data_IF_136516921701
#
_entry.id   IF_136516921701
#
_cell.length_a   1.000
_cell.length_b   1.000
_cell.length_c   1.000
_cell.angle_alpha   90.00
_cell.angle_beta   90.00
_cell.angle_gamma   90.00
#
_symmetry.space_group_name_H-M   'P 1'
#
loop_
_entity.id
_entity.type
_entity.pdbx_description
1 polymer ?
#
# COMPACT_ATOMS: atom_id res chain seq x y z
N UNK A 1 16.06 31.70 -85.65
CA UNK A 1 14.59 30.98 -85.46
C UNK A 1 14.51 29.90 -85.38
N UNK A 2 15.88 28.88 -85.38
CA UNK A 2 16.02 27.47 -85.03
C UNK A 2 15.97 27.54 -83.49
N UNK A 3 15.15 26.83 -82.56
CA UNK A 3 15.30 26.48 -81.36
C UNK A 3 13.62 25.86 -80.95
N UNK A 4 13.28 24.47 -80.34
CA UNK A 4 12.80 24.27 -79.85
C UNK A 4 11.40 23.62 -80.53
N UNK A 5 11.61 22.86 -81.39
CA UNK A 5 10.42 21.66 -81.47
C UNK A 5 10.93 20.61 -80.81
N UNK A 6 11.73 20.96 -80.03
CA UNK A 6 12.22 19.53 -78.72
C UNK A 6 11.85 19.59 -77.40
N UNK A 7 10.59 20.42 -77.35
CA UNK A 7 10.20 20.58 -75.84
C UNK A 7 9.29 19.39 -76.08
N UNK A 8 8.68 19.30 -77.13
CA UNK A 8 7.89 18.45 -77.50
C UNK A 8 8.27 16.52 -77.22
N UNK A 9 9.43 16.22 -76.82
CA UNK A 9 10.12 15.17 -76.24
C UNK A 9 10.77 14.93 -74.91
N UNK A 10 10.69 15.72 -73.96
CA UNK A 10 11.36 15.48 -72.85
C UNK A 10 10.27 16.15 -71.91
N UNK A 11 9.38 15.78 -71.89
CA UNK A 11 8.19 16.02 -70.43
C UNK A 11 6.85 15.18 -71.08
N UNK A 12 6.91 14.68 -71.43
CA UNK A 12 6.02 12.95 -71.28
C UNK A 12 6.85 12.45 -70.29
N UNK A 13 6.07 12.64 -68.62
CA UNK A 13 6.11 11.26 -68.03
C UNK A 13 5.38 12.40 -66.86
N UNK A 14 4.06 12.75 -66.13
CA UNK A 14 3.67 12.99 -65.09
C UNK A 14 2.28 13.10 -64.97
N UNK A 15 1.58 12.31 -65.47
CA UNK A 15 1.05 11.34 -65.31
C UNK A 15 -0.70 12.12 -64.50
N UNK A 16 -1.46 11.96 -65.84
CA UNK A 16 -3.23 11.65 -65.30
C UNK A 16 -3.68 11.44 -63.49
N UNK A 17 -4.09 12.71 -63.37
CA UNK A 17 -5.27 12.07 -61.93
C UNK A 17 -6.35 11.54 -62.39
N UNK A 18 -6.45 9.98 -62.44
CA UNK A 18 -7.95 9.60 -60.98
C UNK A 18 -7.82 9.11 -60.20
N UNK A 19 -7.57 9.87 -58.67
CA UNK A 19 -7.39 8.95 -57.57
C UNK A 19 -8.84 9.15 -56.82
N UNK A 20 -9.81 8.18 -57.12
CA UNK A 20 -10.94 7.68 -57.04
C UNK A 20 -11.02 6.80 -55.32
N UNK A 21 -9.58 6.69 -55.07
CA UNK A 21 -9.31 5.80 -53.76
C UNK A 21 -9.61 6.43 -52.21
N UNK A 22 -9.06 7.43 -52.40
CA UNK A 22 -8.65 8.31 -51.03
C UNK A 22 -9.94 8.87 -50.62
N UNK A 23 -10.71 9.75 -51.15
CA UNK A 23 -12.56 9.74 -51.47
C UNK A 23 -13.21 9.25 -50.37
N UNK A 24 -13.20 7.78 -50.87
CA UNK A 24 -13.94 6.72 -49.99
C UNK A 24 -13.52 6.72 -48.91
N UNK A 25 -12.15 6.31 -48.79
CA UNK A 25 -11.84 6.38 -47.17
C UNK A 25 -12.01 7.06 -46.22
N UNK A 26 -11.77 8.23 -46.91
CA UNK A 26 -12.71 9.55 -45.69
C UNK A 26 -14.09 9.68 -45.59
N UNK A 27 -14.75 9.19 -46.65
CA UNK A 27 -16.21 8.59 -46.30
C UNK A 27 -17.30 8.16 -45.50
N UNK A 28 -15.42 6.81 -45.24
CA UNK A 28 -15.89 5.60 -44.71
C UNK A 28 -15.84 6.03 -43.08
N UNK A 29 -15.23 6.85 -42.81
CA UNK A 29 -14.84 7.41 -41.77
C UNK A 29 -15.43 8.60 -41.24
N UNK A 30 -15.81 9.55 -42.18
CA UNK A 30 -16.72 10.73 -42.02
C UNK A 30 -18.43 10.62 -42.06
N UNK A 31 -18.46 9.36 -42.12
CA UNK A 31 -19.93 8.96 -41.84
C UNK A 31 -20.67 9.12 -40.69
N UNK A 32 -21.66 9.75 -40.04
CA UNK A 32 -22.14 9.91 -38.91
C UNK A 32 -22.23 8.21 -38.31
N UNK A 33 -23.09 7.13 -39.03
CA UNK A 33 -23.01 5.85 -39.19
C UNK A 33 -21.90 5.14 -38.55
N UNK A 34 -20.85 5.39 -39.04
CA UNK A 34 -19.21 4.77 -38.36
C UNK A 34 -18.78 5.09 -37.21
N UNK A 35 -18.90 6.32 -37.03
CA UNK A 35 -18.74 6.96 -35.70
C UNK A 35 -20.07 6.23 -34.67
N UNK A 36 -21.19 5.84 -35.02
CA UNK A 36 -22.36 5.66 -34.31
C UNK A 36 -22.17 4.32 -33.70
N UNK A 37 -21.66 3.24 -34.76
CA UNK A 37 -20.88 2.41 -34.28
C UNK A 37 -20.23 2.23 -34.05
N UNK A 38 -18.83 2.70 -34.17
CA UNK A 38 -17.67 2.84 -32.79
C UNK A 38 -18.33 2.95 -31.46
N UNK A 39 -19.05 4.04 -31.29
CA UNK A 39 -19.47 4.56 -30.19
C UNK A 39 -20.39 3.51 -29.11
N UNK A 40 -21.16 2.59 -29.98
CA UNK A 40 -22.06 1.61 -29.83
C UNK A 40 -21.38 0.49 -28.80
N UNK A 41 -20.15 0.09 -30.22
CA UNK A 41 -18.97 -0.98 -29.52
C UNK A 41 -18.52 -0.63 -28.47
N UNK A 42 -17.60 0.63 -28.25
CA UNK A 42 -17.33 0.91 -26.94
C UNK A 42 -18.19 0.83 -25.64
N UNK A 43 -19.42 1.28 -26.09
CA UNK A 43 -20.37 1.73 -24.66
C UNK A 43 -20.59 -0.27 -24.36
N UNK A 44 -20.81 -1.07 -25.03
CA UNK A 44 -21.11 -2.33 -24.63
C UNK A 44 -19.85 -3.11 -24.64
N UNK A 45 -18.61 -2.60 -24.83
CA UNK A 45 -17.12 -3.00 -24.30
C UNK A 45 -17.25 -2.91 -22.75
N UNK A 46 -17.45 -1.39 -22.64
CA UNK A 46 -17.29 -0.91 -20.71
C UNK A 46 -18.74 -1.78 -20.29
N UNK A 47 -19.77 -1.64 -20.56
CA UNK A 47 -20.58 -2.52 -20.03
C UNK A 47 -20.28 -3.86 -19.59
N UNK A 48 -19.83 -4.32 -20.41
CA UNK A 48 -19.06 -5.66 -20.25
C UNK A 48 -17.73 -5.70 -19.15
N UNK A 49 -16.86 -4.92 -18.72
CA UNK A 49 -15.84 -4.52 -18.23
C UNK A 49 -16.75 -4.68 -16.94
N UNK A 50 -17.77 -3.53 -16.73
CA UNK A 50 -18.75 -3.34 -15.77
C UNK A 50 -19.20 -4.48 -14.76
N UNK A 51 -19.97 -5.08 -15.57
CA UNK A 51 -20.22 -6.40 -15.61
C UNK A 51 -19.32 -7.52 -14.94
N UNK A 52 -18.28 -7.29 -15.48
CA UNK A 52 -17.15 -8.38 -15.17
C UNK A 52 -16.58 -7.63 -13.71
N UNK A 53 -16.58 -6.63 -13.47
CA UNK A 53 -16.39 -6.32 -11.94
C UNK A 53 -17.64 -6.42 -11.43
N UNK A 54 -18.63 -5.86 -11.62
CA UNK A 54 -20.29 -6.84 -10.30
C UNK A 54 -19.86 -8.00 -10.07
N UNK A 55 -19.26 -9.08 -10.68
CA UNK A 55 -19.06 -10.36 -10.62
C UNK A 55 -17.51 -10.87 -9.78
N UNK A 56 -17.01 -9.64 -10.09
CA UNK A 56 -15.96 -9.89 -8.90
C UNK A 56 -16.38 -9.85 -7.40
N UNK A 57 -17.50 -10.61 -7.21
CA UNK A 57 -18.34 -11.26 -6.07
C UNK A 57 -16.92 -11.51 -4.91
N UNK A 58 -16.44 -10.53 -3.97
CA UNK A 58 -15.64 -10.79 -2.79
C UNK A 58 -15.98 -11.86 -2.05
N UNK A 59 -16.03 -13.03 -3.02
CA UNK A 59 -16.47 -14.15 -2.27
C UNK A 59 -14.75 -14.51 -1.41
N UNK A 60 -14.72 -14.48 -0.59
CA UNK A 60 -14.25 -15.15 0.95
C UNK A 60 -12.80 -16.06 0.59
N UNK A 61 -11.61 -15.28 0.76
CA UNK A 61 -10.33 -15.80 0.55
C UNK A 61 -10.46 -16.80 1.60
N UNK A 62 -9.40 -17.68 2.23
CA UNK A 62 -9.41 -18.33 3.22
C UNK A 62 -8.98 -17.92 3.72
N UNK A 63 -9.61 -17.78 5.01
CA UNK A 63 -8.47 -16.45 6.39
C UNK A 63 -7.53 -17.56 6.71
N UNK A 64 -5.96 -16.60 6.38
CA UNK A 64 -4.95 -17.74 6.70
C UNK A 64 -5.17 -17.72 8.49
N UNK A 65 -4.56 -19.08 9.09
CA UNK A 65 -4.45 -19.14 10.32
C UNK A 65 -3.97 -17.56 10.96
N UNK A 66 -4.52 -17.30 12.09
CA UNK A 66 -3.91 -16.04 12.62
C UNK A 66 -2.31 -15.84 12.06
N UNK A 67 -2.17 -14.78 12.32
CA UNK A 67 -0.70 -14.10 11.88
C UNK A 67 -1.07 -13.61 13.46
N UNK A 68 -0.70 -13.64 14.80
CA UNK A 68 -0.19 -12.80 15.66
C UNK A 68 0.06 -11.57 14.89
N UNK A 69 -0.86 -10.90 14.81
CA UNK A 69 -0.97 -9.49 14.04
C UNK A 69 -0.39 -9.02 15.23
N UNK A 70 0.05 -8.04 15.90
CA UNK A 70 -0.56 -7.02 17.14
C UNK A 70 -1.36 -6.34 16.86
N UNK A 71 -2.08 -6.20 18.55
CA UNK A 71 -3.23 -5.27 18.35
C UNK A 71 -3.12 -3.92 17.65
N UNK A 72 -4.07 -3.16 16.84
CA UNK A 72 -4.20 -2.04 16.42
C UNK A 72 -3.29 -0.86 16.78
N UNK A 73 -2.62 -0.03 16.53
CA UNK A 73 -0.99 0.42 18.08
C UNK A 73 -0.58 0.28 18.55
N UNK A 74 0.07 -1.09 18.26
CA UNK A 74 1.18 -1.90 18.63
C UNK A 74 2.23 -2.01 17.97
N UNK A 75 3.58 -1.64 18.62
CA UNK A 75 4.70 -2.22 17.71
C UNK A 75 4.98 -3.26 17.78
N UNK A 76 5.35 -3.98 17.03
CA UNK A 76 5.65 -5.41 16.85
C UNK A 76 7.26 -4.96 16.61
N UNK A 77 7.71 -5.87 17.52
CA UNK A 77 9.16 -6.49 17.43
C UNK A 77 9.34 -8.04 17.02
N UNK A 78 10.43 -8.48 16.73
CA UNK A 78 10.74 -9.64 16.92
C UNK A 78 10.74 -10.59 18.68
N UNK A 79 10.95 -9.46 19.73
CA UNK A 79 10.55 -9.86 21.05
C UNK A 79 8.85 -10.00 21.77
N UNK A 80 8.04 -9.39 20.64
CA UNK A 80 6.21 -9.47 20.75
C UNK A 80 5.89 -8.20 20.25
N UNK A 81 4.61 -7.71 21.06
CA UNK A 81 4.05 -6.79 20.52
C UNK A 81 4.19 -5.42 21.92
N UNK A 82 3.87 -4.28 21.88
CA UNK A 82 4.46 -3.48 22.80
C UNK A 82 3.71 -2.08 22.50
N UNK A 83 2.90 -1.88 23.51
CA UNK A 83 2.32 -0.66 23.59
C UNK A 83 3.16 0.32 24.28
N UNK A 84 2.97 1.49 23.85
CA UNK A 84 3.80 2.72 23.73
C UNK A 84 2.77 4.53 24.44
N UNK A 85 2.46 4.37 25.40
CA UNK A 85 1.50 5.64 25.95
C UNK A 85 2.17 6.72 25.37
N UNK A 86 3.45 6.85 25.78
CA UNK A 86 4.28 8.15 25.32
C UNK A 86 3.91 8.87 24.12
N UNK A 87 3.84 7.42 22.40
CA UNK A 87 2.95 7.73 21.39
C UNK A 87 1.94 8.83 21.68
N UNK A 88 1.06 8.21 22.14
CA UNK A 88 -0.08 8.74 22.31
C UNK A 88 0.06 9.85 22.97
N UNK A 89 0.87 10.55 23.92
CA UNK A 89 0.97 11.42 24.98
C UNK A 89 -0.36 10.91 26.25
N UNK A 90 -0.56 9.74 26.55
CA UNK A 90 -1.22 8.65 27.92
C UNK A 90 -0.32 8.98 28.64
N UNK A 91 0.10 10.06 29.46
CA UNK A 91 0.64 9.67 30.74
C UNK A 91 -0.25 9.10 32.12
N UNK A 92 0.38 7.70 32.27
CA UNK A 92 -0.19 7.08 33.40
C UNK A 92 0.77 6.54 34.62
N UNK A 93 0.48 6.78 35.80
CA UNK A 93 1.36 5.88 36.91
C UNK A 93 1.28 4.22 36.38
N UNK A 94 2.77 3.49 37.20
CA UNK A 94 2.69 2.37 36.75
C UNK A 94 1.92 1.40 37.06
N UNK A 95 0.88 1.64 38.10
CA UNK A 95 -0.21 1.43 38.73
C UNK A 95 -1.00 0.73 37.52
N UNK A 96 -1.88 1.84 37.01
CA UNK A 96 -2.57 2.50 35.54
C UNK A 96 -2.10 1.66 34.21
N UNK A 97 -0.92 1.78 33.83
CA UNK A 97 0.04 1.16 32.80
C UNK A 97 -0.34 -0.27 33.25
N UNK A 98 0.31 -1.02 34.47
CA UNK A 98 -0.03 -2.41 34.43
C UNK A 98 -1.39 -2.40 34.42
N UNK A 99 -2.41 -2.13 34.76
CA UNK A 99 -3.83 -2.33 34.40
C UNK A 99 -3.81 -2.51 33.21
N UNK A 100 -3.92 -1.39 32.18
CA UNK A 100 -3.75 -0.94 30.85
C UNK A 100 -3.74 -2.29 30.29
N UNK A 101 -2.08 -2.80 30.31
CA UNK A 101 -1.23 -3.86 29.61
C UNK A 101 -2.08 -5.09 29.92
N UNK A 102 -2.76 -5.28 31.39
CA UNK A 102 -3.66 -6.49 31.70
C UNK A 102 -4.69 -6.43 31.09
N UNK A 103 -5.27 -5.77 31.06
CA UNK A 103 -6.84 -5.53 30.03
C UNK A 103 -6.53 -5.54 29.01
N UNK A 104 -5.54 -5.69 28.16
CA UNK A 104 -4.88 -6.06 26.66
C UNK A 104 -4.30 -7.99 26.75
N UNK A 105 -4.34 -8.56 27.95
CA UNK A 105 -3.91 -9.77 28.04
C UNK A 105 -2.15 -9.48 28.05
N UNK A 106 -1.50 -8.63 28.45
CA UNK A 106 -0.44 -8.51 28.72
C UNK A 106 0.43 -7.96 29.90
N UNK A 107 1.60 -7.97 30.00
CA UNK A 107 1.80 -6.92 31.00
C UNK A 107 2.78 -5.34 31.12
N UNK A 108 3.27 -5.31 31.81
CA UNK A 108 4.44 -3.65 31.83
C UNK A 108 5.58 -4.88 31.14
N UNK A 109 6.49 -4.45 29.78
CA UNK A 109 7.48 -5.00 29.63
C UNK A 109 8.44 -5.56 30.50
N UNK A 110 9.06 -6.36 29.94
CA UNK A 110 10.07 -7.37 30.97
C UNK A 110 11.45 -7.17 30.01
N UNK A 111 12.32 -6.51 30.43
CA UNK A 111 13.89 -6.47 29.80
C UNK A 111 14.93 -6.87 30.82
N UNK A 112 15.14 -8.18 30.34
CA UNK A 112 16.23 -8.92 31.56
C UNK A 112 17.33 -9.27 30.53
N UNK A 113 17.38 -9.28 29.40
CA UNK A 113 18.53 -9.67 28.54
C UNK A 113 19.18 -8.51 27.83
N UNK A 114 20.87 -8.40 27.61
CA UNK A 114 20.89 -7.11 27.38
C UNK A 114 20.10 -6.81 25.54
N UNK A 115 19.79 -7.86 24.37
CA UNK A 115 19.16 -7.77 23.46
C UNK A 115 17.77 -6.51 23.60
N UNK A 116 17.41 -6.60 24.94
CA UNK A 116 15.42 -6.36 25.21
C UNK A 116 16.05 -4.77 25.90
N UNK A 117 17.27 -4.47 26.47
CA UNK A 117 17.45 -3.62 27.05
C UNK A 117 18.34 -2.11 25.93
N UNK A 118 18.65 -2.66 25.05
CA UNK A 118 18.99 -1.95 23.91
C UNK A 118 17.95 -1.52 22.64
N UNK A 119 16.89 -2.76 22.93
CA UNK A 119 15.32 -2.08 22.44
C UNK A 119 14.91 -1.31 22.90
N UNK A 120 14.83 -1.34 23.89
CA UNK A 120 14.15 -0.46 24.95
C UNK A 120 14.56 1.01 25.02
N UNK A 121 16.13 1.13 24.99
CA UNK A 121 16.74 2.53 24.66
C UNK A 121 16.45 2.90 22.93
N UNK A 122 16.13 2.14 22.28
CA UNK A 122 16.09 2.67 20.74
C UNK A 122 15.05 3.04 20.73
N UNK A 123 13.81 2.71 21.47
CA UNK A 123 12.27 2.92 20.85
C UNK A 123 11.80 3.81 22.13
N UNK A 124 12.08 3.81 23.65
CA UNK A 124 12.05 4.94 24.64
C UNK A 124 12.87 6.49 24.27
N UNK A 125 13.99 6.65 23.33
CA UNK A 125 14.28 7.68 23.00
C UNK A 125 14.66 8.68 23.82
N UNK A 126 14.35 9.62 24.55
CA UNK A 126 14.54 10.55 25.21
C UNK A 126 13.27 10.22 26.28
N UNK A 127 12.71 9.64 26.40
CA UNK A 127 11.14 9.58 27.01
C UNK A 127 11.46 8.93 28.19
N UNK A 128 11.25 9.00 29.70
CA UNK A 128 10.61 7.86 30.15
C UNK A 128 9.66 7.11 30.33
N UNK A 129 10.05 5.61 30.37
CA UNK A 129 8.74 4.85 29.74
C UNK A 129 8.59 3.72 31.19
N UNK A 130 7.70 3.78 31.97
CA UNK A 130 7.19 2.64 32.56
C UNK A 130 7.42 1.07 32.31
N UNK A 131 8.60 0.58 32.88
CA UNK A 131 8.90 -1.31 32.99
C UNK A 131 8.08 -1.95 33.74
N UNK A 132 8.43 -3.77 33.60
CA UNK A 132 8.10 -4.23 34.50
C UNK A 132 8.74 -4.19 36.04
N UNK A 133 9.32 -3.24 36.21
CA UNK A 133 10.24 -3.25 37.75
C UNK A 133 9.16 -2.45 38.59
N UNK A 134 9.23 -3.29 39.62
CA UNK A 134 8.27 -2.51 41.10
C UNK A 134 9.25 -2.63 42.16
N UNK A 135 9.57 -1.71 42.84
CA UNK A 135 10.55 -2.20 44.30
C UNK A 135 8.96 -2.63 45.05
N UNK A 136 9.51 -4.13 46.16
CA UNK A 136 8.97 -4.74 47.28
C UNK A 136 9.96 -4.59 48.45
N UNK A 137 9.35 -4.83 49.51
CA UNK A 137 10.00 -4.97 50.63
C UNK A 137 11.23 -5.75 51.27
N UNK A 138 11.33 -6.57 49.74
CA UNK A 138 12.92 -7.25 49.67
C UNK A 138 13.53 -7.15 48.19
N UNK A 139 13.58 -6.38 48.14
CA UNK A 139 14.08 -5.21 46.21
C UNK A 139 13.26 -5.23 45.50
N UNK A 140 13.97 -5.33 44.37
CA UNK A 140 13.12 -4.85 43.03
C UNK A 140 12.68 -6.06 42.44
N UNK A 141 11.65 -6.13 41.72
CA UNK A 141 11.12 -7.34 41.22
C UNK A 141 10.66 -6.97 39.66
N UNK A 142 10.73 -8.03 38.98
CA UNK A 142 9.62 -7.76 37.79
C UNK A 142 8.29 -8.02 37.87
N UNK A 143 7.10 -7.84 37.03
CA UNK A 143 5.74 -8.18 37.34
C UNK A 143 5.36 -9.46 37.45
N UNK A 144 6.56 -10.24 36.74
CA UNK A 144 6.35 -11.88 36.87
C UNK A 144 6.51 -12.17 38.71
N UNK A 145 7.41 -11.59 39.15
CA UNK A 145 7.56 -11.94 40.51
C UNK A 145 9.24 -12.12 40.63
N UNK A 146 10.04 -12.34 39.19
CA UNK A 146 11.30 -12.65 39.54
C UNK A 146 12.06 -11.49 40.03
N UNK A 147 13.10 -11.38 40.73
CA UNK A 147 14.01 -11.01 41.27
C UNK A 147 14.75 -10.39 40.36
N UNK A 148 14.93 -9.15 40.17
CA UNK A 148 15.86 -8.29 39.64
C UNK A 148 17.20 -8.86 39.62
N UNK A 149 18.09 -9.24 39.46
CA UNK A 149 19.03 -9.76 39.50
C UNK A 149 19.98 -8.64 38.38
N UNK A 150 20.34 -7.76 39.28
CA UNK A 150 21.81 -7.00 38.10
C UNK A 150 22.71 -7.97 38.02
N UNK A 151 22.83 -8.71 37.13
CA UNK A 151 24.14 -9.29 36.46
C UNK A 151 24.20 -9.24 34.93
N UNK A 152 24.57 -8.08 34.72
CA UNK A 152 24.91 -7.11 33.69
C UNK A 152 26.33 -6.89 33.86
#
# INVERSE_FOLDING_TARGET
MYSRLLTRVLGDKLTSRPGWGLWVLADIVTSSRVLLVLCALLLLLVVALAALTGHYSSQDAPVPPRLETCPMNWLYSRLGCYYFSTIFKEEKDWDESQKFCSSHNGSLALFDTQEQLNFLMDISGEHHVWVGLRKREDGIHWVNGTPCISSL
#
